data_IF_682472935663
#
_entry.id   IF_682472935663
#
_cell.length_a   1.000
_cell.length_b   1.000
_cell.length_c   1.000
_cell.angle_alpha   90.00
_cell.angle_beta   90.00
_cell.angle_gamma   90.00
#
_symmetry.space_group_name_H-M   'P 1'
#
loop_
_entity.id
_entity.type
_entity.pdbx_description
1 polymer ?
#
# COMPACT_ATOMS: atom_id res chain seq x y z
N UNK A 1 -1.33 16.36 -4.05
CA UNK A 1 -2.48 16.79 -5.17
C UNK A 1 -3.72 16.19 -4.41
N UNK A 2 -4.56 17.23 -4.21
CA UNK A 2 -5.52 17.12 -3.88
C UNK A 2 -6.67 16.47 -4.40
N UNK A 3 -7.15 15.24 -3.97
CA UNK A 3 -7.86 14.43 -4.80
C UNK A 3 -9.40 14.95 -4.05
N UNK A 4 -10.34 15.48 -4.91
CA UNK A 4 -11.81 15.52 -4.26
C UNK A 4 -12.21 14.60 -3.77
N UNK A 5 -12.98 14.34 -2.67
CA UNK A 5 -13.60 13.08 -2.28
C UNK A 5 -14.71 12.39 -3.32
N UNK A 6 -14.47 12.88 -4.67
CA UNK A 6 -15.61 12.36 -5.82
C UNK A 6 -14.34 11.69 -6.53
N UNK A 7 -13.07 11.89 -6.22
CA UNK A 7 -11.94 11.42 -7.10
C UNK A 7 -11.38 9.74 -6.46
N UNK A 8 -11.42 10.51 -4.76
CA UNK A 8 -11.54 9.54 -3.71
C UNK A 8 -12.09 8.26 -4.10
N UNK A 9 -13.38 8.06 -3.92
CA UNK A 9 -14.36 7.25 -4.06
C UNK A 9 -14.39 6.80 -5.91
N UNK A 10 -14.08 7.00 -6.14
CA UNK A 10 -13.86 6.74 -7.87
C UNK A 10 -12.62 5.60 -7.66
N UNK A 11 -12.01 5.94 -7.29
CA UNK A 11 -10.65 5.01 -7.51
C UNK A 11 -10.52 4.45 -6.32
N UNK A 12 -11.87 4.28 -5.01
CA UNK A 12 -11.71 3.06 -4.16
C UNK A 12 -12.68 1.55 -5.53
N UNK A 13 -13.76 2.42 -5.60
CA UNK A 13 -14.35 1.48 -6.26
C UNK A 13 -14.27 1.13 -7.54
N UNK A 14 -12.74 1.72 -8.22
CA UNK A 14 -11.94 0.64 -9.34
C UNK A 14 -11.56 -0.52 -8.67
N UNK A 15 -11.04 -0.77 -7.40
CA UNK A 15 -10.80 -1.84 -6.42
C UNK A 15 -11.18 -3.17 -7.06
N UNK A 16 -10.63 -4.45 -7.26
CA UNK A 16 -11.51 -5.63 -7.04
C UNK A 16 -11.65 -5.82 -5.79
N UNK A 17 -12.35 -7.04 -5.54
CA UNK A 17 -12.53 -7.53 -4.35
C UNK A 17 -11.33 -7.86 -3.49
N UNK A 18 -10.09 -8.70 -4.01
CA UNK A 18 -8.91 -8.55 -3.34
C UNK A 18 -7.73 -7.91 -2.87
N UNK A 19 -8.09 -6.67 -4.22
CA UNK A 19 -7.81 -5.13 -3.18
C UNK A 19 -8.29 -4.47 -2.61
N UNK A 20 -9.37 -5.12 -2.50
CA UNK A 20 -9.96 -4.23 -1.14
C UNK A 20 -9.90 -5.04 0.04
N UNK A 21 -9.36 -5.98 -0.27
CA UNK A 21 -9.19 -7.21 0.88
C UNK A 21 -7.53 -6.58 1.33
N UNK A 22 -7.18 -6.40 0.61
CA UNK A 22 -5.42 -5.85 0.56
C UNK A 22 -5.40 -4.74 1.29
N UNK A 23 -6.38 -3.49 0.67
CA UNK A 23 -6.51 -2.50 1.53
C UNK A 23 -6.76 -2.32 2.94
N UNK A 24 -7.45 -3.14 3.53
CA UNK A 24 -7.88 -3.94 4.41
C UNK A 24 -6.86 -4.03 5.18
N UNK A 25 -5.83 -5.11 5.05
CA UNK A 25 -4.85 -5.92 5.97
C UNK A 25 -3.61 -4.41 5.81
N UNK A 26 -3.89 -3.69 4.61
CA UNK A 26 -2.55 -2.75 5.07
C UNK A 26 -3.41 -1.56 6.05
N UNK A 27 -4.55 -1.19 5.98
CA UNK A 27 -5.10 -0.44 7.01
C UNK A 27 -5.26 -0.76 8.72
N UNK A 28 -4.78 -2.30 8.87
CA UNK A 28 -4.62 -2.71 10.11
C UNK A 28 -3.46 -2.42 10.24
N UNK A 29 -2.08 -2.83 9.36
CA UNK A 29 -0.90 -2.69 9.76
C UNK A 29 -0.53 -1.16 10.26
N UNK A 30 -1.07 -0.27 9.16
CA UNK A 30 -0.77 0.75 9.01
C UNK A 30 -1.59 1.66 10.09
N UNK A 31 -1.92 1.17 11.20
CA UNK A 31 -3.03 2.08 11.97
C UNK A 31 -3.01 3.49 12.45
N UNK A 32 -1.79 4.41 11.86
CA UNK A 32 -1.56 5.43 12.55
C UNK A 32 -1.17 6.17 11.13
N UNK A 33 -1.14 6.16 10.15
CA UNK A 33 -0.75 6.22 8.92
C UNK A 33 -2.24 6.53 8.25
N UNK A 34 -2.64 7.49 6.98
CA UNK A 34 -2.82 7.38 6.05
C UNK A 34 -2.87 6.21 5.23
N UNK A 35 -3.94 5.89 4.03
CA UNK A 35 -3.66 5.28 2.94
C UNK A 35 -4.27 5.56 1.87
N UNK A 36 -3.61 5.92 0.38
CA UNK A 36 -3.93 6.70 -0.51
C UNK A 36 -4.04 5.70 -1.70
N UNK A 37 -5.38 6.06 -2.21
CA UNK A 37 -5.09 4.76 -3.79
C UNK A 37 -5.68 5.65 -4.57
N UNK A 38 -4.27 5.34 -5.45
CA UNK A 38 -4.25 5.88 -6.81
C UNK A 38 -3.70 4.92 -7.63
N UNK A 39 -4.13 4.81 -9.03
CA UNK A 39 -3.81 4.47 -9.92
C UNK A 39 -3.77 2.81 -9.37
N UNK A 40 -4.40 2.17 -8.49
CA UNK A 40 -4.53 1.09 -8.18
C UNK A 40 -2.82 0.63 -7.68
N UNK A 41 -2.41 1.75 -7.12
CA UNK A 41 -1.22 1.71 -5.74
C UNK A 41 -2.20 2.44 -4.65
N UNK A 42 -1.24 1.43 -3.62
CA UNK A 42 -1.43 1.81 -2.31
C UNK A 42 -0.73 2.88 -1.47
N UNK A 43 -0.51 3.76 -1.45
CA UNK A 43 0.19 4.73 -1.10
C UNK A 43 0.46 5.01 0.56
N UNK A 44 1.29 4.65 1.06
CA UNK A 44 1.43 4.87 2.94
C UNK A 44 1.53 6.33 3.00
N UNK A 45 1.20 7.09 3.63
CA UNK A 45 1.36 8.78 3.50
C UNK A 45 1.50 8.79 5.48
N UNK A 46 2.45 9.79 5.60
CA UNK A 46 2.99 10.38 6.76
C UNK A 46 1.70 11.22 7.69
N UNK A 47 2.32 11.90 8.39
CA UNK A 47 1.39 13.08 9.07
C UNK A 47 1.30 14.36 8.10
N UNK A 48 2.02 14.47 7.80
CA UNK A 48 2.54 15.71 6.74
C UNK A 48 1.67 15.30 5.47
N UNK A 49 0.93 14.17 5.17
CA UNK A 49 0.55 13.81 3.74
C UNK A 49 2.14 12.99 2.32
N UNK A 50 3.06 13.02 3.25
CA UNK A 50 4.44 12.54 2.38
C UNK A 50 3.87 11.00 2.24
N UNK A 51 4.37 10.55 0.85
CA UNK A 51 4.76 9.19 0.79
C UNK A 51 5.80 8.52 1.23
N UNK A 52 5.85 7.77 2.23
CA UNK A 52 6.48 6.68 2.74
C UNK A 52 6.98 5.42 2.37
N UNK A 53 5.89 4.97 1.51
CA UNK A 53 5.92 3.17 1.16
C UNK A 53 5.06 3.60 -0.03
N UNK A 54 5.34 2.48 -0.85
CA UNK A 54 3.94 2.32 -2.15
C UNK A 54 3.93 0.85 -1.99
N UNK A 55 2.73 0.24 -2.01
CA UNK A 55 2.06 -1.03 -2.14
C UNK A 55 1.14 -1.22 -3.64
N UNK A 56 1.82 -2.63 -3.95
CA UNK A 56 1.12 -3.03 -5.27
C UNK A 56 0.34 -4.09 -4.67
N UNK A 57 -0.52 -4.54 -5.66
CA UNK A 57 -1.46 -5.89 -5.19
C UNK A 57 -1.90 -6.01 -6.93
N UNK A 58 -1.66 -7.76 -7.56
CA UNK A 58 -1.72 -8.06 -8.91
C UNK A 58 -3.08 -9.64 -8.19
N UNK A 59 -3.77 -9.73 -8.71
CA UNK A 59 -4.46 -11.07 -8.85
C UNK A 59 -3.63 -11.72 -9.99
N UNK A 60 -3.44 -13.54 -9.11
CA UNK A 60 -2.91 -14.65 -9.53
C UNK A 60 -2.60 -15.63 -8.35
N UNK A 61 -2.74 -16.44 -9.24
CA UNK A 61 -2.69 -17.97 -8.73
C UNK A 61 -1.40 -18.45 -8.08
N UNK A 62 -0.06 -18.05 -7.91
CA UNK A 62 1.37 -18.27 -7.78
C UNK A 62 1.58 -16.53 -6.85
N UNK A 63 1.51 -17.03 -5.23
CA UNK A 63 2.00 -16.36 -4.58
C UNK A 63 3.02 -15.37 -4.78
N UNK A 64 3.98 -14.37 -5.20
CA UNK A 64 4.96 -13.39 -5.36
C UNK A 64 4.83 -12.06 -3.99
N UNK A 65 6.20 -12.35 -3.59
CA UNK A 65 6.33 -10.99 -3.05
C UNK A 65 7.65 -10.55 -3.46
N UNK A 66 7.70 -9.22 -3.77
CA UNK A 66 8.93 -8.58 -4.01
C UNK A 66 9.09 -6.65 -3.93
N UNK A 67 10.33 -6.07 -3.60
CA UNK A 67 10.54 -5.07 -3.34
C UNK A 67 11.55 -4.41 -4.34
N UNK A 68 11.31 -3.15 -4.01
CA UNK A 68 12.10 -2.03 -4.89
C UNK A 68 12.39 -0.60 -4.34
N UNK A 69 12.98 0.00 -5.47
CA UNK A 69 12.46 1.55 -4.69
C UNK A 69 12.47 2.36 -6.16
N UNK A 70 11.46 2.88 -5.94
CA UNK A 70 11.05 4.44 -7.18
C UNK A 70 11.15 5.58 -6.35
N UNK A 71 11.52 6.54 -6.79
CA UNK A 71 11.86 7.97 -6.75
C UNK A 71 12.32 7.97 -5.37
N UNK A 72 13.02 7.05 -4.81
CA UNK A 72 13.34 6.88 -3.13
C UNK A 72 12.54 6.19 -2.09
N UNK A 73 11.37 6.07 -3.02
CA UNK A 73 10.19 4.93 -1.91
C UNK A 73 10.32 3.91 -2.00
N UNK A 74 10.24 2.78 -1.21
CA UNK A 74 10.10 1.61 -1.26
C UNK A 74 8.71 1.38 -1.45
N UNK A 75 9.00 0.42 -2.34
CA UNK A 75 7.67 -0.07 -3.54
C UNK A 75 7.74 -1.49 -3.08
N UNK A 76 6.63 -2.31 -2.60
CA UNK A 76 6.15 -4.18 -2.42
C UNK A 76 5.17 -4.07 -3.25
N UNK A 77 5.30 -4.95 -4.26
CA UNK A 77 4.83 -5.68 -4.56
C UNK A 77 4.22 -7.07 -4.27
N UNK A 78 2.66 -6.81 -4.57
CA UNK A 78 2.54 -8.80 -4.18
C UNK A 78 1.16 -9.29 -5.18
N UNK A 79 1.59 -10.28 -5.73
CA UNK A 79 1.12 -10.84 -6.49
C UNK A 79 0.65 -12.16 -5.55
N UNK A 80 -1.42 -12.61 -6.12
CA UNK A 80 -2.24 -13.49 -5.88
C UNK A 80 -1.34 -14.12 -4.08
N UNK A 81 -1.03 -13.14 -3.05
CA UNK A 81 -0.50 -12.86 -1.96
C UNK A 81 -1.07 -12.40 -1.06
N UNK A 82 -1.93 -12.52 0.18
CA UNK A 82 -3.05 -11.99 1.29
C UNK A 82 -2.61 -12.59 2.22
N UNK A 83 -1.32 -11.48 2.51
CA UNK A 83 -0.36 -12.33 3.88
C UNK A 83 -0.38 -11.11 4.63
N UNK A 84 -1.32 -11.36 5.93
CA UNK A 84 -0.92 -9.95 6.99
C UNK A 84 0.56 -9.67 7.43
N UNK A 85 0.86 -10.77 7.77
CA UNK A 85 2.50 -11.60 8.40
C UNK A 85 3.74 -11.07 7.70
N UNK A 86 3.68 -10.75 6.07
CA UNK A 86 4.63 -10.03 4.96
C UNK A 86 4.24 -9.21 5.01
N UNK A 87 3.17 -8.34 5.35
CA UNK A 87 2.91 -6.82 5.37
C UNK A 87 3.63 -6.03 6.53
N UNK A 88 2.97 -6.77 7.19
CA UNK A 88 3.94 -6.68 8.98
C UNK A 88 5.36 -6.35 8.77
N UNK A 89 6.12 -7.63 8.24
CA UNK A 89 7.25 -7.55 7.93
C UNK A 89 7.86 -6.14 6.98
N UNK A 90 6.96 -6.29 5.90
CA UNK A 90 7.28 -4.86 5.23
C UNK A 90 7.39 -3.73 5.79
N UNK A 91 6.62 -3.55 6.79
CA UNK A 91 5.92 -1.84 7.41
C UNK A 91 7.34 -1.90 8.36
N UNK A 92 7.58 -3.48 9.21
CA UNK A 92 8.77 -3.39 10.07
C UNK A 92 9.96 -2.68 9.00
N UNK A 93 10.41 -3.31 7.92
CA UNK A 93 11.32 -2.52 7.19
C UNK A 93 11.16 -0.97 6.86
N UNK A 94 10.08 -0.43 6.54
CA UNK A 94 9.43 0.74 6.61
C UNK A 94 10.32 1.77 7.61
N UNK A 95 10.09 1.43 9.14
CA UNK A 95 10.33 1.57 10.26
C UNK A 95 11.63 2.25 10.23
N UNK A 96 12.20 1.53 9.90
CA UNK A 96 13.58 1.20 10.13
C UNK A 96 14.42 2.14 9.36
N UNK A 97 13.82 2.08 7.93
CA UNK A 97 14.79 3.04 6.99
C UNK A 97 14.26 4.29 7.56
N UNK A 98 12.75 4.83 7.82
CA UNK A 98 12.92 6.16 8.46
C UNK A 98 13.13 6.57 9.63
N UNK A 99 14.23 5.62 10.13
CA UNK A 99 15.29 6.12 11.64
C UNK A 99 16.51 6.32 11.25
N UNK A 100 16.76 6.47 9.89
CA UNK A 100 17.81 5.90 9.18
C UNK A 100 18.19 8.35 8.91
#
# INVERSE_FOLDING_TARGET
MYASDADRIRELNLLSANDSIFLRLLKQEFLDKEIVVKQKRFFIVDSDKYPVAIFEYRDGFKPLRNSDVEDGLPVFLYKGLLSSDAIKEDAQQIAEISRR
#
